data_IF_377396029530
#
_entry.id   IF_377396029530
#
_cell.length_a   1.000
_cell.length_b   1.000
_cell.length_c   1.000
_cell.angle_alpha   90.00
_cell.angle_beta   90.00
_cell.angle_gamma   90.00
#
_symmetry.space_group_name_H-M   'P 1'
#
loop_
_entity.id
_entity.type
_entity.pdbx_description
1 polymer ?
#
# COMPACT_ATOMS: atom_id res chain seq x y z
N UNK A 1 3.49 -8.54 -10.49
CA UNK A 1 2.07 -7.87 -11.11
C UNK A 1 2.23 -7.01 -12.50
N UNK A 2 0.86 -7.57 -13.24
CA UNK A 2 0.90 -6.58 -14.44
C UNK A 2 0.70 -5.27 -14.20
N UNK A 3 1.21 -4.52 -14.54
CA UNK A 3 1.33 -2.90 -14.59
C UNK A 3 1.11 -2.89 -16.28
N UNK A 4 -0.64 -2.52 -16.46
CA UNK A 4 -0.12 -2.00 -18.04
C UNK A 4 0.60 -0.53 -18.00
N UNK A 5 0.78 0.44 -17.69
CA UNK A 5 1.38 1.32 -17.89
C UNK A 5 3.17 1.09 -18.30
N UNK A 6 3.76 0.20 -17.33
CA UNK A 6 5.24 0.03 -17.31
C UNK A 6 5.08 -1.36 -18.39
N UNK A 7 6.36 -1.10 -19.65
CA UNK A 7 6.92 -1.99 -20.14
C UNK A 7 7.96 -3.09 -19.31
N UNK A 8 8.08 -4.28 -20.43
CA UNK A 8 9.01 -4.97 -19.31
C UNK A 8 10.49 -4.93 -19.25
N UNK A 9 11.02 -3.77 -19.64
CA UNK A 9 12.02 -2.95 -19.52
C UNK A 9 12.42 -1.97 -18.51
N UNK A 10 11.26 -1.62 -17.69
CA UNK A 10 10.75 -0.68 -16.42
C UNK A 10 10.72 0.65 -17.14
N UNK A 11 10.39 0.88 -18.40
CA UNK A 11 10.12 2.07 -19.48
C UNK A 11 8.47 2.51 -18.79
N UNK A 12 8.14 3.79 -19.12
CA UNK A 12 6.43 3.82 -19.23
C UNK A 12 6.36 3.60 -20.52
N UNK A 13 4.95 2.64 -20.88
CA UNK A 13 3.90 1.72 -21.78
C UNK A 13 3.93 3.09 -22.76
N UNK A 14 3.91 2.79 -24.22
CA UNK A 14 3.36 3.58 -25.18
C UNK A 14 1.90 4.20 -24.98
N UNK A 15 1.53 2.85 -24.25
CA UNK A 15 -0.04 3.37 -23.56
C UNK A 15 -0.29 4.28 -22.19
N UNK A 16 0.37 4.65 -21.94
CA UNK A 16 0.53 5.51 -20.86
C UNK A 16 0.16 7.21 -20.75
N UNK A 17 -0.52 7.48 -20.13
CA UNK A 17 -0.88 9.00 -20.07
C UNK A 17 0.49 9.90 -20.96
N UNK A 18 -0.19 10.96 -21.32
CA UNK A 18 1.06 11.73 -21.89
C UNK A 18 1.92 12.37 -20.95
N UNK A 19 1.21 12.56 -19.88
CA UNK A 19 2.04 13.40 -18.73
C UNK A 19 3.03 12.17 -17.95
N UNK A 20 2.57 10.96 -18.10
CA UNK A 20 4.31 9.69 -17.74
C UNK A 20 5.12 9.90 -18.47
N UNK A 21 4.40 10.29 -19.91
CA UNK A 21 5.77 10.19 -20.99
C UNK A 21 6.74 11.14 -20.97
N UNK A 22 5.83 12.65 -20.43
CA UNK A 22 6.76 13.39 -20.47
C UNK A 22 7.65 13.30 -19.21
N UNK A 23 7.08 13.08 -17.56
CA UNK A 23 7.39 12.55 -16.85
C UNK A 23 8.26 11.96 -16.30
N UNK A 24 8.68 10.70 -17.50
CA UNK A 24 10.06 10.14 -17.85
C UNK A 24 11.53 10.63 -18.46
N UNK A 25 10.69 11.97 -19.41
CA UNK A 25 11.64 12.43 -19.51
C UNK A 25 12.46 13.43 -18.47
N UNK A 26 11.58 14.03 -17.89
CA UNK A 26 12.46 14.64 -16.25
C UNK A 26 12.95 13.70 -15.40
N UNK A 27 12.13 12.20 -15.01
CA UNK A 27 13.20 11.20 -14.58
C UNK A 27 14.54 11.01 -15.13
N UNK A 28 14.85 11.22 -16.03
CA UNK A 28 15.84 10.81 -17.05
C UNK A 28 16.65 12.05 -16.63
N UNK A 29 16.32 13.41 -16.79
CA UNK A 29 16.96 14.56 -17.20
C UNK A 29 18.27 14.12 -15.71
N UNK A 30 19.62 14.90 -16.40
CA UNK A 30 20.47 14.81 -15.41
C UNK A 30 20.33 16.11 -14.47
N UNK A 31 20.80 16.01 -13.07
CA UNK A 31 20.56 17.07 -12.08
C UNK A 31 21.61 18.45 -12.31
N UNK A 32 21.06 19.80 -12.30
CA UNK A 32 21.85 21.07 -12.97
C UNK A 32 23.55 20.65 -11.80
N UNK A 33 24.03 20.10 -11.14
CA UNK A 33 25.14 19.60 -10.27
C UNK A 33 26.54 19.27 -11.14
N UNK A 34 26.42 19.07 -12.85
CA UNK A 34 27.67 18.69 -13.54
C UNK A 34 27.67 17.17 -12.73
N UNK A 35 27.33 16.47 -12.73
CA UNK A 35 28.12 15.11 -12.17
C UNK A 35 27.30 14.16 -12.79
N UNK A 36 26.19 14.23 -13.81
CA UNK A 36 25.73 13.47 -14.64
C UNK A 36 24.50 12.53 -14.17
N UNK A 37 24.24 12.60 -12.36
CA UNK A 37 23.41 12.02 -12.09
C UNK A 37 22.15 12.63 -12.61
N UNK A 38 21.09 11.12 -12.24
CA UNK A 38 19.45 11.90 -12.34
C UNK A 38 18.71 10.83 -11.61
N UNK A 39 17.39 10.87 -11.53
CA UNK A 39 16.59 10.09 -10.60
C UNK A 39 17.11 8.21 -11.01
N UNK A 40 16.98 8.38 -12.47
CA UNK A 40 17.29 6.85 -13.13
C UNK A 40 18.33 6.19 -12.89
N UNK A 41 19.76 7.17 -12.20
CA UNK A 41 20.93 6.52 -11.25
C UNK A 41 20.97 5.61 -10.79
N UNK A 42 19.45 5.84 -9.55
CA UNK A 42 19.79 5.14 -8.29
C UNK A 42 18.37 3.99 -8.56
N UNK A 43 17.18 4.75 -9.11
CA UNK A 43 15.95 3.91 -9.77
C UNK A 43 15.96 3.67 -10.88
N UNK A 44 17.33 3.09 -11.21
CA UNK A 44 17.04 1.56 -12.24
C UNK A 44 15.92 1.53 -13.04
N UNK A 45 15.37 1.76 -13.95
CA UNK A 45 14.48 1.37 -14.84
C UNK A 45 14.61 -0.26 -15.13
N UNK A 46 15.41 -0.60 -16.13
CA UNK A 46 16.03 -1.69 -16.51
C UNK A 46 16.59 -2.60 -15.21
N UNK A 47 16.55 -2.44 -13.82
CA UNK A 47 17.01 -3.11 -12.60
C UNK A 47 15.95 -2.77 -11.65
N UNK A 48 14.55 -3.07 -12.04
CA UNK A 48 13.56 -2.56 -10.89
C UNK A 48 13.20 -1.65 -10.28
N UNK A 49 13.94 -0.68 -10.56
CA UNK A 49 14.45 0.65 -9.81
C UNK A 49 15.21 0.86 -8.93
N UNK A 50 16.19 -0.59 -8.86
CA UNK A 50 16.83 -0.52 -7.94
C UNK A 50 18.66 -0.44 -8.08
N UNK A 51 19.20 -0.26 -7.69
CA UNK A 51 20.67 0.43 -7.61
C UNK A 51 21.22 -0.86 -6.74
N UNK A 52 20.38 -1.11 -5.52
CA UNK A 52 21.00 -1.92 -4.70
C UNK A 52 21.73 -1.62 -3.61
N UNK A 53 22.06 -0.08 -3.53
CA UNK A 53 23.06 0.57 -2.76
C UNK A 53 22.18 1.33 -1.62
N UNK A 54 23.33 1.81 -0.76
CA UNK A 54 22.62 2.99 0.08
C UNK A 54 23.12 4.27 -0.19
N UNK A 55 21.73 5.56 -0.02
CA UNK A 55 22.31 6.77 0.08
C UNK A 55 22.18 7.98 0.86
N UNK A 56 22.68 8.90 1.34
CA UNK A 56 22.13 10.11 2.10
C UNK A 56 21.80 10.82 1.03
N UNK A 57 20.37 11.09 1.07
CA UNK A 57 19.60 11.90 0.34
C UNK A 57 18.86 13.04 1.15
N UNK A 58 19.80 13.73 2.50
CA UNK A 58 18.93 14.42 3.64
C UNK A 58 17.46 13.81 3.69
N UNK A 59 17.14 12.79 3.99
CA UNK A 59 15.65 12.71 4.26
C UNK A 59 15.63 12.21 5.81
N UNK A 60 16.60 12.01 6.36
CA UNK A 60 17.06 11.19 7.75
C UNK A 60 16.68 12.30 8.69
N UNK A 61 16.12 12.34 9.50
CA UNK A 61 15.73 13.40 10.74
C UNK A 61 15.89 12.90 11.99
N UNK A 62 16.44 13.89 13.08
CA UNK A 62 16.44 13.96 14.64
C UNK A 62 17.63 12.70 14.64
N UNK A 63 17.70 12.01 15.87
CA UNK A 63 19.00 10.82 15.49
C UNK A 63 18.85 10.20 14.46
N UNK A 64 18.64 10.09 13.33
CA UNK A 64 18.28 9.80 11.94
C UNK A 64 19.46 10.43 10.87
N UNK A 65 19.67 12.05 11.19
CA UNK A 65 20.25 12.70 10.29
C UNK A 65 21.31 12.67 9.76
N UNK A 66 21.73 12.89 8.27
CA UNK A 66 22.98 11.95 7.97
C UNK A 66 22.61 10.75 7.83
N UNK A 67 21.90 10.08 7.93
CA UNK A 67 21.94 8.35 7.39
C UNK A 67 21.34 8.24 6.49
N UNK A 68 22.45 7.28 5.81
CA UNK A 68 21.97 6.78 4.34
C UNK A 68 20.59 5.80 4.42
N UNK A 69 20.27 5.34 3.17
CA UNK A 69 19.39 4.56 3.46
C UNK A 69 19.24 3.59 2.16
N UNK A 70 18.63 2.72 1.83
CA UNK A 70 18.88 1.63 1.03
C UNK A 70 17.58 2.25 -0.54
N UNK A 71 17.86 2.67 -1.86
CA UNK A 71 17.21 2.84 -2.70
C UNK A 71 15.95 2.07 -2.62
N UNK A 72 14.85 2.49 -2.58
CA UNK A 72 13.89 1.25 -2.87
C UNK A 72 13.19 1.32 -3.71
N UNK A 73 12.45 0.37 -4.40
CA UNK A 73 11.91 0.16 -5.59
C UNK A 73 10.55 1.03 -5.78
N UNK A 74 10.56 1.55 -6.77
CA UNK A 74 9.44 2.32 -7.43
C UNK A 74 8.58 1.16 -8.03
N UNK A 75 8.13 0.03 -7.99
CA UNK A 75 7.79 -1.17 -8.22
C UNK A 75 6.21 -0.81 -7.16
N UNK A 76 5.28 -1.17 -7.58
CA UNK A 76 4.21 -1.01 -6.60
C UNK A 76 3.91 -0.07 -5.51
N UNK A 77 5.24 0.81 -5.60
CA UNK A 77 4.98 2.33 -4.69
C UNK A 77 3.92 2.96 -4.43
N UNK A 78 3.09 2.91 -5.83
CA UNK A 78 1.27 3.69 -5.74
C UNK A 78 0.25 2.65 -3.87
N UNK A 79 0.69 1.82 -4.03
CA UNK A 79 -0.11 0.82 -3.20
C UNK A 79 0.69 1.19 -1.56
N UNK A 80 1.96 2.06 -1.54
CA UNK A 80 2.43 1.81 -0.56
C UNK A 80 2.24 3.28 0.43
N UNK A 81 1.67 4.62 0.46
CA UNK A 81 1.66 5.55 1.44
C UNK A 81 1.98 4.99 2.92
N UNK A 82 2.29 5.58 3.85
CA UNK A 82 3.33 7.28 3.41
C UNK A 82 4.47 6.81 2.90
N UNK A 83 5.43 7.59 2.45
CA UNK A 83 6.45 7.66 2.08
C UNK A 83 7.80 7.90 2.68
N UNK A 84 9.14 7.43 2.22
CA UNK A 84 9.86 7.71 2.86
C UNK A 84 9.88 6.52 4.41
N UNK A 85 11.32 5.87 4.51
CA UNK A 85 11.95 5.45 5.13
C UNK A 85 11.54 5.66 7.21
N UNK A 86 10.24 6.74 7.52
CA UNK A 86 9.95 7.46 8.47
C UNK A 86 8.13 7.74 8.20
N UNK A 87 7.85 7.88 7.05
CA UNK A 87 6.45 7.52 6.32
C UNK A 87 6.04 9.11 6.37
N UNK A 88 6.84 10.12 6.16
CA UNK A 88 6.54 12.01 6.42
C UNK A 88 5.40 12.34 5.18
N UNK A 89 5.70 11.41 4.04
CA UNK A 89 4.68 12.17 3.12
C UNK A 89 4.06 10.97 2.50
N UNK A 90 2.72 12.17 2.02
CA UNK A 90 1.27 11.28 2.26
C UNK A 90 1.12 10.49 0.75
N UNK A 91 2.11 11.69 -0.06
CA UNK A 91 1.45 11.28 -2.02
C UNK A 91 3.64 10.88 -2.60
N UNK A 92 2.94 10.43 -3.64
CA UNK A 92 4.32 10.72 -4.65
C UNK A 92 4.81 11.82 -4.87
N UNK A 93 3.85 12.87 -5.12
CA UNK A 93 4.04 14.09 -5.88
C UNK A 93 4.94 15.11 -4.64
N UNK A 94 4.37 14.84 -3.58
CA UNK A 94 5.12 15.27 -2.25
C UNK A 94 6.78 14.84 -2.06
N UNK A 95 6.98 13.71 -2.51
CA UNK A 95 8.20 13.05 -2.67
C UNK A 95 9.05 13.55 -3.46
N UNK A 96 8.51 13.54 -4.48
CA UNK A 96 9.06 14.20 -5.88
C UNK A 96 9.24 15.89 -5.53
N UNK A 97 8.43 16.75 -5.13
CA UNK A 97 8.66 17.71 -4.87
C UNK A 97 9.76 18.05 -3.74
N UNK A 98 9.90 17.14 -3.03
CA UNK A 98 10.83 17.22 -1.67
C UNK A 98 12.42 16.80 -2.34
N UNK A 99 12.57 16.24 -3.40
CA UNK A 99 13.73 15.90 -4.35
C UNK A 99 14.21 16.92 -5.02
N UNK A 100 13.46 17.42 -5.94
CA UNK A 100 13.10 18.33 -6.88
C UNK A 100 13.74 19.64 -5.90
N UNK A 101 13.60 19.77 -5.22
CA UNK A 101 13.97 21.36 -4.07
C UNK A 101 15.11 20.50 -3.63
N UNK A 102 15.64 19.47 -2.98
CA UNK A 102 16.53 19.44 -2.36
C UNK A 102 17.88 19.50 -3.38
N UNK A 103 17.36 18.68 -4.60
CA UNK A 103 18.51 19.02 -5.80
C UNK A 103 18.97 20.29 -6.53
N UNK A 104 17.46 20.41 -6.33
CA UNK A 104 17.40 22.12 -6.80
C UNK A 104 17.20 22.23 -8.36
N UNK A 105 16.53 21.11 -8.69
CA UNK A 105 16.23 20.55 -9.99
C UNK A 105 15.83 21.96 -10.60
N UNK A 106 15.26 23.04 -10.52
CA UNK A 106 14.53 24.00 -11.54
C UNK A 106 13.09 23.91 -11.66
N UNK A 107 12.02 22.42 -11.76
CA UNK A 107 11.42 22.31 -12.37
C UNK A 107 10.23 23.21 -11.88
N UNK A 108 9.43 23.31 -12.95
CA UNK A 108 8.02 24.12 -12.68
C UNK A 108 7.04 22.79 -12.53
N UNK A 109 6.02 23.70 -12.07
CA UNK A 109 4.23 22.73 -11.86
C UNK A 109 4.34 21.87 -13.00
N UNK A 110 4.61 22.00 -14.07
CA UNK A 110 4.20 21.11 -14.82
C UNK A 110 4.72 19.95 -15.19
N UNK A 111 6.23 20.10 -14.97
CA UNK A 111 7.03 19.08 -14.90
C UNK A 111 7.26 18.44 -13.51
N UNK A 112 6.81 19.47 -12.35
CA UNK A 112 6.69 17.98 -10.97
C UNK A 112 5.33 17.28 -11.02
N UNK A 113 4.59 17.90 -12.00
CA UNK A 113 2.88 17.39 -11.84
C UNK A 113 3.28 16.29 -13.46
N UNK A 114 4.32 16.23 -14.19
CA UNK A 114 4.59 15.37 -15.06
C UNK A 114 5.57 13.90 -14.12
N UNK A 115 6.21 14.41 -13.60
CA UNK A 115 7.26 13.50 -12.51
C UNK A 115 6.40 12.56 -11.95
N UNK A 116 5.50 13.22 -11.16
CA UNK A 116 4.59 12.77 -10.77
C UNK A 116 3.63 11.61 -10.98
N UNK A 117 2.70 11.87 -12.35
CA UNK A 117 2.36 10.85 -13.03
C UNK A 117 3.57 9.96 -13.98
N UNK A 118 4.20 10.27 -13.76
CA UNK A 118 5.50 8.89 -13.97
C UNK A 118 5.19 7.91 -13.01
N UNK A 119 6.08 8.64 -11.68
CA UNK A 119 5.97 7.74 -10.96
C UNK A 119 4.70 6.68 -10.31
N UNK A 120 3.22 7.29 -10.27
CA UNK A 120 2.23 6.30 -10.59
C UNK A 120 1.95 6.22 -11.45
N UNK A 121 2.61 6.02 -12.89
CA UNK A 121 2.66 5.01 -13.90
C UNK A 121 3.37 3.90 -13.86
N UNK A 122 4.59 4.33 -13.42
CA UNK A 122 5.25 3.16 -13.18
C UNK A 122 5.80 2.36 -11.97
N UNK A 123 4.72 3.26 -10.62
CA UNK A 123 4.48 2.40 -9.21
C UNK A 123 3.20 1.96 -9.06
N UNK A 124 2.63 2.01 -9.87
CA UNK A 124 1.18 1.41 -10.01
C UNK A 124 1.54 0.10 -10.47
N UNK A 125 0.65 -1.17 -10.27
CA UNK A 125 0.43 -2.55 -10.92
C UNK A 125 -1.11 -2.60 -10.42
N UNK A 126 -1.56 -3.74 -11.42
CA UNK A 126 -3.16 -3.72 -11.26
C UNK A 126 -2.26 -4.78 -9.72
N UNK A 127 -2.60 -4.40 -8.27
CA UNK A 127 -3.34 -5.00 -7.67
C UNK A 127 -4.70 -4.92 -8.25
N UNK A 128 -4.94 -6.02 -9.34
CA UNK A 128 -6.27 -6.68 -8.83
C UNK A 128 -6.11 -6.86 -7.46
N UNK A 129 -6.37 -6.66 -6.18
CA UNK A 129 -6.71 -7.32 -4.74
C UNK A 129 -7.31 -8.85 -5.70
N UNK A 130 -6.19 -9.67 -5.33
CA UNK A 130 -6.55 -11.33 -6.14
C UNK A 130 -8.01 -11.43 -5.91
N UNK A 131 -8.80 -11.93 -6.70
CA UNK A 131 -10.34 -11.98 -6.39
C UNK A 131 -9.93 -13.40 -5.19
N UNK A 132 -10.28 -12.37 -3.53
CA UNK A 132 -10.00 -12.67 -2.34
C UNK A 132 -8.79 -11.98 -1.57
N UNK A 133 -8.19 -10.91 -2.10
CA UNK A 133 -7.60 -9.92 -0.92
C UNK A 133 -8.60 -8.82 -1.01
N UNK A 134 -9.89 -8.15 -1.60
CA UNK A 134 -10.82 -7.71 -0.47
C UNK A 134 -11.42 -8.23 0.59
N UNK A 135 -11.17 -7.60 1.73
CA UNK A 135 -11.37 -7.75 3.06
C UNK A 135 -10.02 -9.10 3.80
N UNK A 136 -9.71 -8.56 4.51
CA UNK A 136 -8.76 -9.48 5.58
C UNK A 136 -9.93 -10.46 6.19
N UNK A 137 -11.02 -10.96 6.04
CA UNK A 137 -11.74 -11.81 6.85
C UNK A 137 -10.77 -12.70 7.51
N UNK A 138 -10.22 -13.48 6.50
CA UNK A 138 -9.62 -14.38 7.10
C UNK A 138 -8.34 -14.17 7.95
N UNK A 139 -7.71 -13.19 7.44
CA UNK A 139 -6.52 -12.54 8.19
C UNK A 139 -7.62 -12.04 10.22
N UNK A 140 -8.49 -12.02 9.83
CA UNK A 140 -8.65 -10.88 10.95
C UNK A 140 -9.84 -12.15 11.64
N UNK A 141 -9.86 -13.58 11.49
CA UNK A 141 -10.46 -14.98 11.74
C UNK A 141 -9.18 -15.48 12.35
N UNK A 142 -7.81 -15.68 11.69
CA UNK A 142 -6.54 -15.75 12.32
C UNK A 142 -6.11 -15.24 13.82
N UNK A 143 -6.35 -13.79 13.19
CA UNK A 143 -6.18 -12.41 14.74
C UNK A 143 -7.05 -12.88 15.77
N UNK A 144 -8.49 -13.24 15.48
CA UNK A 144 -9.51 -13.65 16.30
C UNK A 144 -8.91 -14.76 17.57
N UNK A 145 -8.26 -16.11 16.50
CA UNK A 145 -7.61 -17.04 17.42
C UNK A 145 -6.65 -16.88 18.43
N UNK A 146 -5.94 -16.02 17.85
CA UNK A 146 -4.79 -15.60 18.83
C UNK A 146 -5.05 -14.74 20.13
N UNK A 147 -6.58 -13.40 20.13
CA UNK A 147 -7.21 -12.70 20.83
C UNK A 147 -8.01 -13.65 21.57
N UNK A 148 -8.61 -15.09 21.18
CA UNK A 148 -9.28 -15.69 22.03
C UNK A 148 -8.95 -16.62 22.77
N UNK A 149 -7.59 -17.73 22.28
CA UNK A 149 -6.82 -18.29 23.24
C UNK A 149 -6.13 -17.32 24.70
N UNK A 150 -5.99 -15.74 24.28
CA UNK A 150 -5.60 -15.43 25.25
C UNK A 150 -6.54 -14.78 26.49
N UNK A 151 -7.68 -15.48 25.86
CA UNK A 151 -9.01 -14.63 26.71
C UNK A 151 -9.47 -13.20 26.60
N UNK A 152 -8.53 -12.09 25.80
CA UNK A 152 -7.93 -10.97 25.67
C UNK A 152 -9.57 -10.30 24.93
N UNK A 153 -10.84 -9.60 25.63
CA UNK A 153 -11.54 -8.97 24.97
C UNK A 153 -11.43 -7.77 24.53
N UNK A 154 -10.24 -6.74 24.95
CA UNK A 154 -9.88 -5.71 24.20
C UNK A 154 -8.98 -6.26 22.43
N UNK A 155 -8.26 -6.95 22.20
CA UNK A 155 -7.50 -7.07 21.24
C UNK A 155 -8.87 -7.91 20.09
N UNK A 156 -9.96 -8.86 20.97
CA UNK A 156 -11.39 -9.05 20.40
C UNK A 156 -11.33 -8.02 19.51
N UNK A 157 -11.68 -7.13 20.42
CA UNK A 157 -12.60 -5.61 19.70
C UNK A 157 -11.85 -5.23 18.88
N UNK A 158 -10.79 -5.04 19.07
CA UNK A 158 -10.24 -4.18 18.09
C UNK A 158 -9.92 -4.78 16.49
N UNK A 159 -9.77 -6.40 16.43
CA UNK A 159 -10.20 -6.84 15.41
C UNK A 159 -11.19 -6.99 14.74
N UNK A 160 -12.53 -7.43 15.43
CA UNK A 160 -14.04 -7.22 15.30
C UNK A 160 -13.98 -6.00 14.39
N UNK A 161 -13.75 -4.87 15.09
CA UNK A 161 -13.92 -2.84 15.29
C UNK A 161 -13.00 -3.04 13.09
N UNK A 162 -12.02 -3.80 13.10
CA UNK A 162 -11.49 -3.71 11.91
C UNK A 162 -12.15 -4.80 10.66
N UNK A 163 -12.47 -5.68 10.90
CA UNK A 163 -13.07 -6.31 9.95
C UNK A 163 -14.42 -6.08 9.49
N UNK A 164 -14.93 -5.47 10.49
CA UNK A 164 -16.49 -5.33 10.37
C UNK A 164 -16.54 -3.49 9.70
N UNK A 165 -15.65 -2.99 9.79
CA UNK A 165 -15.66 -1.82 9.31
C UNK A 165 -14.93 -2.05 7.71
N UNK A 166 -14.20 -2.67 7.22
CA UNK A 166 -13.58 -3.47 6.09
C UNK A 166 -14.86 -4.30 5.15
N UNK A 167 -15.73 -4.98 6.28
CA UNK A 167 -17.20 -5.53 5.27
C UNK A 167 -17.98 -4.59 4.85
N UNK A 168 -17.88 -3.44 5.71
CA UNK A 168 -18.88 -2.76 5.42
C UNK A 168 -18.32 -1.61 4.47
N UNK A 169 -17.21 -1.01 3.97
CA UNK A 169 -16.43 -0.77 2.49
C UNK A 169 -16.84 -1.50 1.62
N UNK A 170 -16.64 -2.70 1.71
CA UNK A 170 -17.08 -3.33 0.93
C UNK A 170 -18.00 -3.78 -0.08
N UNK A 171 -19.08 -3.05 0.69
CA UNK A 171 -20.57 -2.92 0.23
C UNK A 171 -20.35 -2.20 -0.99
N UNK A 172 -21.17 -2.88 -1.98
CA UNK A 172 -21.28 -1.77 -3.52
C UNK A 172 -20.24 -2.07 -4.40
N UNK A 173 -18.90 -2.73 -3.93
CA UNK A 173 -18.05 -2.88 -4.65
C UNK A 173 -18.36 -4.71 -5.58
N UNK A 174 -18.00 -4.07 -6.86
CA UNK A 174 -18.88 -5.02 -8.03
C UNK A 174 -18.40 -6.61 -7.47
N UNK A 175 -17.47 -7.07 -6.70
CA UNK A 175 -16.60 -8.43 -6.22
C UNK A 175 -17.40 -8.59 -5.04
N UNK A 176 -18.16 -7.64 -4.11
CA UNK A 176 -18.39 -7.91 -2.90
C UNK A 176 -19.69 -9.02 -3.24
N UNK A 177 -19.68 -9.99 -1.92
CA UNK A 177 -20.60 -11.36 -1.76
C UNK A 177 -21.87 -10.38 -2.35
N UNK A 178 -23.01 -11.31 -1.54
CA UNK A 178 -24.15 -10.95 -1.64
C UNK A 178 -24.61 -9.78 -0.19
N UNK A 179 -25.83 -9.29 -0.35
CA UNK A 179 -25.22 -8.42 0.98
C UNK A 179 -26.07 -9.20 2.26
N UNK A 180 -26.94 -10.39 1.96
CA UNK A 180 -26.68 -11.00 3.30
C UNK A 180 -25.88 -12.24 3.47
N UNK A 181 -25.10 -12.23 2.80
CA UNK A 181 -23.90 -13.04 3.35
C UNK A 181 -22.88 -12.28 3.79
N UNK A 182 -22.65 -10.87 3.38
CA UNK A 182 -21.78 -9.83 4.57
C UNK A 182 -22.69 -9.66 5.32
N UNK A 183 -24.07 -9.25 5.42
CA UNK A 183 -25.05 -9.36 6.63
C UNK A 183 -24.48 -10.07 7.92
N UNK A 184 -24.67 -11.46 7.18
CA UNK A 184 -23.89 -12.68 8.36
C UNK A 184 -23.12 -12.89 8.79
N UNK A 185 -21.65 -12.11 8.01
CA UNK A 185 -20.21 -12.68 8.76
C UNK A 185 -20.11 -11.47 9.73
N UNK A 186 -20.45 -10.15 9.53
CA UNK A 186 -20.58 -9.15 10.41
C UNK A 186 -21.49 -9.50 11.62
N UNK A 187 -22.70 -9.89 11.40
CA UNK A 187 -23.36 -10.26 12.78
C UNK A 187 -22.73 -11.26 13.67
N UNK A 188 -22.17 -12.25 12.66
CA UNK A 188 -21.09 -13.10 13.85
C UNK A 188 -19.82 -12.91 14.45
N UNK A 189 -18.85 -11.74 13.73
CA UNK A 189 -18.47 -11.19 14.24
C UNK A 189 -18.41 -10.08 15.13
N UNK A 190 -19.61 -9.46 15.53
CA UNK A 190 -20.71 -8.41 16.29
C UNK A 190 -21.13 -9.59 18.07
N UNK A 191 -21.35 -10.66 17.58
CA UNK A 191 -21.79 -11.61 18.45
C UNK A 191 -20.29 -12.53 18.74
N UNK A 192 -19.00 -12.58 18.35
CA UNK A 192 -17.70 -13.05 19.25
C UNK A 192 -17.29 -11.45 20.32
N UNK A 193 -17.55 -10.54 19.86
CA UNK A 193 -17.03 -8.82 20.77
C UNK A 193 -17.66 -9.23 21.76
N UNK A 194 -19.55 -9.30 21.86
CA UNK A 194 -20.47 -8.93 22.45
C UNK A 194 -20.26 -10.38 23.68
N UNK A 195 -19.78 -11.55 23.17
CA UNK A 195 -19.68 -12.84 24.12
C UNK A 195 -18.34 -12.39 24.72
N UNK A 196 -16.82 -12.16 24.32
CA UNK A 196 -16.30 -11.79 24.95
C UNK A 196 -16.18 -10.48 26.10
N UNK A 197 -16.72 -9.80 25.86
CA UNK A 197 -17.03 -8.65 26.85
C UNK A 197 -17.84 -9.07 28.03
N UNK A 198 -18.28 -10.29 27.85
CA UNK A 198 -19.31 -10.86 29.39
C UNK A 198 -18.50 -11.82 29.55
N UNK A 199 -17.05 -12.13 28.81
CA UNK A 199 -15.87 -13.49 29.51
C UNK A 199 -16.42 -14.60 29.36
N UNK A 200 -17.56 -15.01 28.05
CA UNK A 200 -17.80 -15.74 28.01
C UNK A 200 -17.00 -16.42 26.82
N UNK A 201 -15.86 -17.22 26.98
CA UNK A 201 -14.69 -16.71 25.62
C UNK A 201 -15.10 -18.75 24.66
N UNK A 202 -15.47 -19.05 26.13
CA UNK A 202 -16.28 -20.83 24.98
C UNK A 202 -17.37 -20.38 23.79
N UNK A 203 -17.76 -19.86 24.29
CA UNK A 203 -19.15 -19.44 23.34
C UNK A 203 -18.39 -18.57 22.40
N UNK A 204 -17.50 -17.47 22.46
CA UNK A 204 -17.17 -16.84 21.28
C UNK A 204 -16.26 -17.34 20.14
N UNK A 205 -15.30 -18.64 20.62
CA UNK A 205 -14.43 -19.59 19.63
C UNK A 205 -15.64 -20.45 19.49
N UNK A 206 -16.48 -20.54 19.75
CA UNK A 206 -17.81 -21.84 18.95
C UNK A 206 -18.13 -20.86 17.88
N UNK A 207 -18.88 -19.05 18.22
CA UNK A 207 -19.07 -18.69 17.13
C UNK A 207 -18.08 -18.18 16.29
N UNK A 208 -16.38 -18.26 16.79
CA UNK A 208 -15.84 -18.25 15.31
C UNK A 208 -15.44 -19.19 14.34
N UNK A 209 -15.85 -20.57 15.02
CA UNK A 209 -15.92 -21.59 14.12
C UNK A 209 -16.98 -21.66 13.11
N UNK A 210 -18.28 -21.17 13.35
CA UNK A 210 -19.61 -20.79 12.57
C UNK A 210 -18.94 -19.73 11.80
N UNK A 211 -18.31 -18.73 12.09
CA UNK A 211 -17.48 -17.67 11.16
C UNK A 211 -16.80 -18.17 9.71
N UNK A 212 -16.20 -18.62 10.02
CA UNK A 212 -15.02 -19.76 9.32
C UNK A 212 -15.88 -20.66 8.47
N UNK A 213 -17.00 -21.36 9.12
CA UNK A 213 -17.62 -22.13 8.01
C UNK A 213 -18.79 -21.24 7.40
N UNK A 214 -18.96 -20.28 7.46
CA UNK A 214 -20.01 -19.14 6.85
C UNK A 214 -18.81 -17.99 5.58
N UNK A 215 -17.68 -18.35 6.28
CA UNK A 215 -16.53 -17.81 4.72
C UNK A 215 -16.61 -19.05 3.58
N UNK A 216 -16.05 -19.97 4.20
CA UNK A 216 -15.87 -21.12 3.49
C UNK A 216 -17.58 -21.64 2.42
N UNK A 217 -18.20 -21.24 2.73
CA UNK A 217 -19.72 -21.43 2.10
C UNK A 217 -20.43 -19.93 1.34
N UNK A 218 -19.32 -19.21 1.18
CA UNK A 218 -19.68 -18.06 0.53
C UNK A 218 -18.94 -17.03 -0.42
N UNK A 219 -17.53 -18.05 -0.51
CA UNK A 219 -17.18 -17.68 -1.45
C UNK A 219 -17.17 -18.10 -2.91
#
# INVERSE_FOLDING_TARGET
PDNPLRAADGRVAARAPAAAQRGETVFHRPFPDGTGRSCATCHRPDNYFLDHLVHDVGTGRGIREGRAFETPTLLDALATPPYLHDGHFDTLGETADYFADYFGLGLDDGERADLAAYLEAVGGGRSEAAPGDAVHVETAAALLDVALEADDWLLTRMVVLLATTELDDWRGDATAPDGAVLDRWISLLRRIEARTKVEDFDAARATLVQFRAALAGGS
#
